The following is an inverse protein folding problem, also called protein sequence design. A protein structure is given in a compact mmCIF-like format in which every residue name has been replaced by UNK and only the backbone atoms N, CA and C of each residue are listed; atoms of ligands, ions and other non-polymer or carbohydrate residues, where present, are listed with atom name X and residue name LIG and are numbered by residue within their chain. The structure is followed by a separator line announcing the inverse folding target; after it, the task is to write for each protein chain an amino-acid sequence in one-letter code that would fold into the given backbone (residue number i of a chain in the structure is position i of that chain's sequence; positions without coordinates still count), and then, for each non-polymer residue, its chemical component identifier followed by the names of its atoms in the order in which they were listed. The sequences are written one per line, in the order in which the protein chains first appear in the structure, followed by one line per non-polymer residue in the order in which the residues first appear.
data_IF_807155412576
#
_entry.id   IF_807155412576
#
_cell.length_a   1.000
_cell.length_b   1.000
_cell.length_c   1.000
_cell.angle_alpha   90.00
_cell.angle_beta   90.00
_cell.angle_gamma   90.00
#
_symmetry.space_group_name_H-M   'P 1'
#
loop_
_entity.id
_entity.type
_entity.pdbx_description
1 polymer ?
#
# COMPACT_ATOMS: atom_id res chain seq x y z
N UNK A 1 -2.86 -9.55 -21.26
CA UNK A 1 -1.75 -9.89 -20.26
C UNK A 1 -0.57 -9.65 -21.64
N UNK A 2 -0.67 -8.41 -21.63
CA UNK A 2 1.01 -8.20 -22.58
C UNK A 2 2.08 -8.43 -22.08
N UNK A 3 2.73 -9.20 -22.91
CA UNK A 3 4.26 -9.75 -22.22
C UNK A 3 5.51 -8.81 -22.65
N UNK A 4 5.92 -8.27 -21.91
CA UNK A 4 7.01 -7.28 -22.50
C UNK A 4 7.99 -7.92 -23.41
N UNK A 5 7.83 -7.70 -24.43
CA UNK A 5 9.05 -8.12 -25.47
C UNK A 5 10.11 -7.24 -25.26
N UNK A 6 11.58 -7.81 -24.74
CA UNK A 6 13.02 -7.43 -24.11
C UNK A 6 13.37 -7.10 -25.49
N UNK A 7 13.09 -7.01 -26.84
CA UNK A 7 13.76 -6.73 -27.97
C UNK A 7 13.01 -5.23 -28.00
N UNK A 8 11.61 -4.95 -27.69
CA UNK A 8 11.23 -3.73 -27.88
C UNK A 8 11.84 -2.82 -26.63
N UNK A 9 11.82 -3.12 -24.73
CA UNK A 9 12.09 -2.79 -24.42
C UNK A 9 13.88 -1.95 -24.26
N UNK A 10 14.58 -3.04 -25.57
CA UNK A 10 16.07 -2.49 -25.75
C UNK A 10 16.40 -1.62 -27.02
N UNK A 11 14.73 -1.53 -27.74
CA UNK A 11 14.88 -0.59 -28.54
C UNK A 11 15.49 -1.21 -30.07
N UNK A 12 15.53 -2.62 -29.93
CA UNK A 12 16.30 -3.13 -31.16
C UNK A 12 15.56 -4.31 -31.41
N UNK A 13 15.81 -4.65 -33.06
CA UNK A 13 15.16 -5.53 -33.69
C UNK A 13 16.00 -7.11 -33.07
N UNK A 14 14.57 -8.02 -33.51
CA UNK A 14 15.07 -9.72 -32.98
C UNK A 14 16.44 -9.58 -33.65
N UNK A 15 16.51 -9.54 -34.89
CA UNK A 15 17.88 -9.93 -35.40
C UNK A 15 19.20 -9.09 -35.11
N UNK A 16 19.32 -7.90 -33.81
CA UNK A 16 20.64 -7.56 -33.51
C UNK A 16 21.15 -8.38 -33.06
N UNK A 17 22.67 -8.15 -33.41
CA UNK A 17 23.72 -8.66 -32.61
C UNK A 17 24.14 -8.31 -31.04
N UNK A 18 24.86 -8.96 -30.55
CA UNK A 18 24.97 -8.61 -28.98
C UNK A 18 25.93 -7.26 -28.80
N UNK A 19 26.91 -6.77 -29.79
CA UNK A 19 27.38 -5.30 -30.10
C UNK A 19 25.83 -4.33 -29.63
N UNK A 20 24.87 -4.28 -30.59
CA UNK A 20 23.84 -3.61 -30.39
C UNK A 20 23.13 -3.98 -29.46
N UNK A 21 22.96 -5.25 -28.86
CA UNK A 21 22.15 -5.07 -27.66
C UNK A 21 22.89 -4.12 -26.20
N UNK A 22 24.11 -4.72 -26.31
CA UNK A 22 25.13 -4.20 -25.37
C UNK A 22 25.05 -2.74 -25.78
N UNK A 23 25.08 -1.70 -26.83
CA UNK A 23 25.14 -0.32 -27.05
C UNK A 23 23.16 0.02 -26.42
N UNK A 24 22.26 -0.71 -26.88
CA UNK A 24 21.15 -0.37 -27.10
C UNK A 24 21.11 0.26 -25.07
N UNK A 25 21.30 -1.52 -24.34
CA UNK A 25 21.77 -1.35 -23.14
C UNK A 25 22.38 -0.28 -22.30
N UNK A 26 23.62 -0.21 -22.95
CA UNK A 26 24.13 1.65 -22.23
C UNK A 26 23.69 2.65 -22.27
N UNK A 27 23.00 2.48 -23.25
CA UNK A 27 21.83 3.74 -23.42
C UNK A 27 21.16 4.17 -22.57
N UNK A 28 20.46 3.34 -22.58
CA UNK A 28 19.28 3.69 -21.66
C UNK A 28 19.65 3.04 -20.44
N UNK A 29 20.19 2.00 -19.48
CA UNK A 29 21.05 2.02 -18.53
C UNK A 29 21.18 3.30 -17.67
N UNK A 30 22.22 4.25 -19.05
CA UNK A 30 22.20 5.78 -18.26
C UNK A 30 21.50 6.80 -18.08
N UNK A 31 19.97 6.31 -18.76
CA UNK A 31 18.50 7.41 -18.60
C UNK A 31 17.47 6.88 -17.75
N UNK A 32 17.87 4.97 -17.96
CA UNK A 32 16.91 4.43 -16.51
C UNK A 32 17.55 4.33 -15.32
N UNK A 33 19.06 4.59 -15.16
CA UNK A 33 19.14 4.23 -13.58
C UNK A 33 18.50 5.12 -12.84
N UNK A 34 18.48 4.48 -11.70
CA UNK A 34 18.06 5.18 -9.99
C UNK A 34 18.55 7.06 -9.80
N UNK A 35 19.98 6.92 -9.98
CA UNK A 35 20.24 8.38 -9.94
C UNK A 35 20.27 9.39 -11.32
N UNK A 36 19.33 8.74 -12.06
CA UNK A 36 19.05 9.19 -13.25
C UNK A 36 17.90 9.94 -13.28
N UNK A 37 16.84 9.52 -12.57
CA UNK A 37 15.33 9.63 -12.33
C UNK A 37 14.57 8.66 -12.57
N UNK A 38 15.11 6.96 -13.06
CA UNK A 38 14.37 5.86 -13.97
C UNK A 38 13.70 5.14 -12.01
N UNK A 39 12.93 4.09 -12.62
CA UNK A 39 12.58 3.38 -11.10
C UNK A 39 13.51 1.82 -10.83
N UNK A 40 13.65 1.72 -10.15
CA UNK A 40 14.98 0.00 -9.75
C UNK A 40 14.42 -0.99 -11.08
N UNK A 41 12.49 -1.09 -10.28
CA UNK A 41 11.90 -2.03 -10.99
C UNK A 41 12.39 -1.81 -12.67
N UNK A 42 12.11 -0.86 -13.07
CA UNK A 42 12.09 -0.61 -14.96
C UNK A 42 13.64 -0.61 -15.09
N UNK A 43 15.00 -0.80 -14.21
CA UNK A 43 16.14 -1.46 -14.52
C UNK A 43 16.64 -2.30 -14.29
N UNK A 44 15.73 -2.77 -13.49
CA UNK A 44 15.88 -4.43 -13.19
C UNK A 44 15.38 -5.21 -14.48
N UNK A 45 13.99 -4.64 -14.65
CA UNK A 45 13.69 -5.14 -16.45
C UNK A 45 14.59 -5.29 -17.54
N UNK A 46 15.13 -4.19 -17.56
CA UNK A 46 16.38 -3.15 -18.75
C UNK A 46 17.76 -4.14 -18.33
N UNK A 47 17.75 -4.73 -17.30
CA UNK A 47 19.14 -5.67 -16.86
C UNK A 47 18.40 -7.41 -17.07
N UNK A 48 17.52 -7.89 -17.00
CA UNK A 48 16.80 -8.80 -17.29
C UNK A 48 16.82 -9.11 -18.57
N UNK A 49 16.41 -8.13 -19.38
CA UNK A 49 16.14 -8.91 -21.04
C UNK A 49 17.73 -8.25 -21.36
N UNK A 50 18.48 -7.30 -20.70
CA UNK A 50 19.46 -7.67 -21.44
C UNK A 50 20.78 -9.06 -21.09
N UNK A 51 20.55 -8.83 -19.99
CA UNK A 51 20.89 -10.83 -19.52
C UNK A 51 20.74 -11.95 -19.70
N UNK A 52 19.26 -12.04 -20.43
CA UNK A 52 18.80 -12.92 -21.28
C UNK A 52 19.48 -12.93 -23.14
N UNK A 53 19.48 -11.30 -23.36
CA UNK A 53 19.55 -11.55 -25.05
C UNK A 53 20.77 -11.43 -25.04
N UNK A 54 21.58 -11.11 -24.24
CA UNK A 54 23.24 -11.34 -24.52
C UNK A 54 23.47 -12.60 -24.41
N UNK A 55 22.78 -13.64 -23.92
CA UNK A 55 23.32 -15.12 -23.47
C UNK A 55 22.51 -15.80 -24.69
N UNK A 56 23.48 -16.51 -25.69
CA UNK A 56 22.90 -17.19 -26.90
C UNK A 56 21.64 -18.54 -26.68
N UNK A 57 22.10 -19.31 -25.47
CA UNK A 57 21.22 -20.17 -24.77
C UNK A 57 20.20 -19.56 -24.43
N UNK A 58 20.05 -18.61 -23.57
CA UNK A 58 18.99 -17.50 -23.05
C UNK A 58 18.04 -17.21 -24.16
N UNK A 59 18.94 -16.60 -25.08
CA UNK A 59 17.93 -15.80 -26.20
C UNK A 59 17.46 -16.74 -27.22
N UNK A 60 18.09 -17.99 -27.37
CA UNK A 60 17.25 -19.11 -28.20
C UNK A 60 15.87 -19.36 -27.27
N UNK A 61 16.41 -19.70 -25.91
CA UNK A 61 14.87 -19.96 -25.52
C UNK A 61 14.09 -18.85 -25.25
N UNK A 62 14.31 -17.89 -25.19
CA UNK A 62 13.64 -16.34 -24.83
C UNK A 62 12.46 -16.55 -26.77
N UNK A 63 13.07 -17.07 -27.76
CA UNK A 63 12.75 -16.66 -28.98
C UNK A 63 11.52 -18.00 -29.16
N UNK A 64 12.67 -19.22 -28.78
CA UNK A 64 10.73 -20.37 -29.05
C UNK A 64 10.16 -20.12 -27.65
N UNK A 65 9.89 -19.16 -26.99
CA UNK A 65 8.64 -19.07 -26.04
C UNK A 65 7.88 -17.57 -27.00
N UNK A 66 8.62 -17.27 -27.62
CA UNK A 66 7.78 -15.74 -28.29
C UNK A 66 6.93 -16.68 -29.82
N UNK A 67 7.38 -18.00 -29.90
CA UNK A 67 6.65 -18.83 -31.64
C UNK A 67 6.03 -19.60 -30.86
N UNK A 68 5.25 -19.57 -29.54
CA UNK A 68 3.52 -20.43 -29.13
C UNK A 68 3.17 -19.82 -29.54
N UNK A 69 2.03 -19.87 -30.19
CA UNK A 69 0.94 -19.19 -30.77
C UNK A 69 -0.25 -18.80 -30.33
N UNK A 70 -0.50 -17.59 -29.93
CA UNK A 70 -1.51 -16.92 -30.06
C UNK A 70 -1.99 -16.23 -31.90
N UNK A 71 -3.09 -16.52 -32.11
CA UNK A 71 -3.36 -16.79 -33.70
C UNK A 71 -3.02 -15.61 -34.14
N UNK A 72 -2.66 -15.86 -35.75
CA UNK A 72 -3.29 -14.98 -36.59
C UNK A 72 -2.86 -13.59 -37.01
N UNK A 73 -1.84 -13.31 -37.66
CA UNK A 73 -2.00 -13.21 -39.36
C UNK A 73 -2.03 -11.49 -39.62
N UNK A 74 -1.50 -10.76 -40.30
CA UNK A 74 -1.49 -9.50 -40.43
C UNK A 74 -0.28 -8.78 -41.18
N UNK A 75 -0.06 -9.24 -42.72
CA UNK A 75 1.25 -8.70 -43.40
C UNK A 75 1.47 -7.22 -43.61
N UNK A 76 3.15 -7.24 -44.27
CA UNK A 76 3.50 -6.13 -43.57
C UNK A 76 4.21 -4.84 -45.20
N UNK A 77 3.75 -3.63 -45.13
CA UNK A 77 4.17 -3.04 -46.17
C UNK A 77 5.05 -1.75 -46.05
N UNK A 78 6.16 -1.54 -46.46
CA UNK A 78 7.61 -0.40 -45.81
C UNK A 78 7.06 0.91 -46.07
N UNK A 79 7.43 1.59 -44.79
CA UNK A 79 7.44 3.45 -44.86
C UNK A 79 9.12 3.81 -45.17
N UNK A 80 8.88 4.65 -45.84
CA UNK A 80 10.22 5.16 -46.36
C UNK A 80 11.54 5.54 -45.75
N UNK A 81 12.51 5.61 -46.02
CA UNK A 81 13.82 6.10 -45.07
C UNK A 81 13.81 7.47 -45.51
N UNK A 82 13.97 8.71 -44.09
CA UNK A 82 14.45 9.81 -44.09
C UNK A 82 16.08 9.36 -43.50
N UNK A 83 16.81 10.67 -44.13
CA UNK A 83 17.87 10.65 -44.23
C UNK A 83 18.57 11.73 -42.71
N UNK A 84 19.35 11.45 -42.13
CA UNK A 84 19.59 11.67 -41.24
C UNK A 84 19.92 13.27 -41.17
N UNK A 85 19.48 14.37 -40.11
CA UNK A 85 20.00 15.21 -40.27
C UNK A 85 21.30 15.75 -39.85
N UNK A 86 22.27 16.36 -39.77
CA UNK A 86 23.53 16.58 -38.91
C UNK A 86 23.10 16.56 -37.05
N UNK A 87 23.93 16.27 -36.80
CA UNK A 87 23.56 16.59 -34.89
C UNK A 87 24.39 17.77 -35.05
N UNK A 88 23.64 18.49 -34.16
CA UNK A 88 23.86 20.09 -33.65
C UNK A 88 24.65 18.82 -31.99
N UNK A 89 26.02 19.91 -32.38
CA UNK A 89 27.02 19.65 -30.79
C UNK A 89 25.99 20.63 -29.75
N UNK A 90 25.81 19.07 -28.88
CA UNK A 90 24.86 19.46 -27.47
C UNK A 90 26.33 19.96 -26.42
N UNK A 91 27.37 19.49 -26.75
CA UNK A 91 28.90 19.63 -26.07
C UNK A 91 28.82 20.80 -25.26
N UNK A 92 28.25 21.96 -25.12
CA UNK A 92 28.18 23.41 -24.21
C UNK A 92 27.25 23.35 -23.82
N UNK A 93 26.25 22.89 -22.91
CA UNK A 93 26.01 23.01 -21.54
C UNK A 93 25.32 21.11 -20.98
N UNK A 94 26.33 21.55 -20.42
CA UNK A 94 26.47 20.80 -18.54
C UNK A 94 25.69 21.53 -17.88
N UNK A 95 23.73 21.62 -18.02
CA UNK A 95 23.01 21.65 -17.04
C UNK A 95 23.60 21.63 -15.74
N UNK A 96 24.00 22.35 -15.12
CA UNK A 96 24.48 22.65 -13.56
C UNK A 96 23.61 20.93 -12.61
N UNK A 97 24.25 19.96 -13.01
CA UNK A 97 23.87 19.51 -11.81
C UNK A 97 23.67 20.34 -10.56
N UNK A 98 22.60 20.85 -10.07
CA UNK A 98 22.42 21.38 -8.56
C UNK A 98 22.60 20.82 -7.73
N UNK A 99 23.87 21.00 -7.23
CA UNK A 99 24.66 20.34 -6.13
C UNK A 99 23.61 19.79 -5.12
N UNK A 100 23.31 18.77 -5.12
CA UNK A 100 23.11 17.91 -4.19
C UNK A 100 24.28 17.58 -3.39
N UNK A 101 23.96 18.14 -1.97
CA UNK A 101 25.70 17.93 -0.72
C UNK A 101 25.79 16.59 -0.48
N UNK A 102 27.02 15.79 -0.54
CA UNK A 102 26.67 14.43 -0.42
C UNK A 102 27.05 14.00 1.00
N UNK A 103 27.19 15.35 1.95
CA UNK A 103 27.61 15.37 3.30
C UNK A 103 25.87 16.00 4.23
N UNK A 104 25.25 16.08 3.14
CA UNK A 104 23.74 16.44 3.60
C UNK A 104 22.71 15.09 4.38
N UNK A 105 22.55 15.27 5.54
CA UNK A 105 22.02 14.21 5.92
C UNK A 105 20.21 14.73 6.73
N UNK A 106 19.37 14.63 5.63
CA UNK A 106 18.09 14.62 6.51
C UNK A 106 17.75 14.46 7.80
N UNK A 107 16.54 14.68 8.36
CA UNK A 107 16.48 13.92 9.72
C UNK A 107 14.67 13.93 9.66
N UNK A 108 14.27 13.34 10.52
CA UNK A 108 12.76 12.65 11.01
C UNK A 108 12.61 14.26 11.52
N UNK A 109 11.43 15.19 11.42
CA UNK A 109 11.36 16.15 12.75
C UNK A 109 11.27 15.31 14.16
N UNK A 110 11.16 16.27 14.89
CA UNK A 110 11.04 16.29 16.38
C UNK A 110 10.17 17.08 16.66
N UNK A 111 9.05 16.57 16.69
CA UNK A 111 7.97 16.74 16.74
C UNK A 111 7.35 17.10 17.82
N UNK A 112 6.78 18.22 19.02
CA UNK A 112 6.66 18.40 20.32
C UNK A 112 5.32 17.56 20.44
N UNK A 113 4.60 17.12 21.33
CA UNK A 113 3.23 16.37 21.57
C UNK A 113 2.59 17.00 21.92
N UNK A 114 2.87 18.21 22.35
CA UNK A 114 1.56 19.35 22.49
C UNK A 114 0.93 20.28 21.20
N UNK A 115 2.12 20.09 20.00
CA UNK A 115 1.88 20.51 18.96
C UNK A 115 0.91 19.78 18.09
N UNK A 116 0.92 18.71 18.04
CA UNK A 116 0.00 17.51 17.48
C UNK A 116 -1.03 17.42 18.04
N UNK A 117 -2.17 18.36 16.99
CA UNK A 117 -3.30 18.34 17.25
C UNK A 117 -4.22 16.76 18.06
N UNK A 118 -3.88 15.66 17.89
CA UNK A 118 -4.72 14.18 18.00
C UNK A 118 -4.11 13.88 19.18
N UNK A 119 -2.89 14.17 19.26
CA UNK A 119 -1.92 13.68 20.65
C UNK A 119 -2.63 13.27 21.71
N UNK A 120 -3.27 14.62 22.14
CA UNK A 120 -3.83 14.50 23.43
C UNK A 120 -5.13 13.26 23.86
N UNK A 121 -5.67 13.28 22.61
CA UNK A 121 -6.84 12.73 22.35
C UNK A 121 -7.17 10.83 22.10
N UNK A 122 -6.17 10.50 21.99
CA UNK A 122 -5.40 9.02 21.52
C UNK A 122 -5.08 8.58 22.80
N UNK A 123 -5.71 7.68 23.75
CA UNK A 123 -5.43 6.60 24.22
C UNK A 123 -4.59 5.51 23.93
N UNK A 124 -3.11 5.66 24.02
CA UNK A 124 -2.22 4.65 23.60
C UNK A 124 -2.29 3.29 24.56
N UNK A 125 -2.78 3.27 25.66
CA UNK A 125 -3.04 1.67 26.51
C UNK A 125 -4.50 1.13 25.98
N UNK A 126 -5.12 1.56 25.12
CA UNK A 126 -6.27 0.98 24.51
C UNK A 126 -6.29 0.11 23.64
N UNK A 127 -6.66 -1.04 23.93
CA UNK A 127 -6.66 -2.53 22.41
C UNK A 127 -7.05 -1.63 21.32
N UNK A 128 -6.65 -2.79 20.56
CA UNK A 128 -7.23 -2.57 19.27
C UNK A 128 -8.51 -3.42 18.82
N UNK A 129 -9.86 -3.08 18.46
CA UNK A 129 -10.97 -3.63 18.03
C UNK A 129 -10.88 -3.85 16.92
N UNK A 130 -11.02 -5.38 16.18
CA UNK A 130 -10.52 -5.90 15.09
C UNK A 130 -12.79 -5.76 14.35
N UNK A 131 -12.86 -5.03 12.81
CA UNK A 131 -14.39 -5.31 12.77
C UNK A 131 -14.09 -5.82 11.41
N UNK A 132 -15.43 -6.81 11.18
CA UNK A 132 -16.87 -6.96 12.07
C UNK A 132 -16.56 -7.41 13.24
N UNK A 133 -17.39 -7.24 14.21
CA UNK A 133 -17.31 -7.50 15.22
C UNK A 133 -18.01 -9.06 15.09
N UNK A 134 -17.66 -10.47 14.65
CA UNK A 134 -18.45 -11.66 14.67
C UNK A 134 -19.55 -12.49 15.40
N UNK A 135 -19.39 -11.17 16.96
CA UNK A 135 -20.46 -11.38 18.02
C UNK A 135 -21.84 -11.02 17.41
N UNK A 136 -22.90 -12.59 17.97
CA UNK A 136 -24.12 -11.95 17.66
C UNK A 136 -24.68 -10.76 18.88
N UNK A 137 -24.72 -9.60 18.50
CA UNK A 137 -25.26 -9.11 19.01
C UNK A 137 -26.54 -8.77 20.13
N UNK A 138 -26.53 -8.59 21.04
CA UNK A 138 -27.44 -9.52 22.22
C UNK A 138 -27.31 -10.53 22.70
N UNK A 139 -26.47 -10.50 23.66
CA UNK A 139 -26.31 -10.97 25.10
C UNK A 139 -27.77 -11.35 25.52
N UNK A 140 -28.31 -9.97 25.93
CA UNK A 140 -29.60 -10.32 26.21
C UNK A 140 -30.79 -10.87 25.49
N UNK A 141 -30.42 -11.68 24.58
CA UNK A 141 -31.12 -13.42 23.55
C UNK A 141 -31.40 -14.00 24.57
N UNK A 142 -30.26 -14.09 25.12
CA UNK A 142 -29.64 -15.32 25.93
C UNK A 142 -30.57 -15.74 26.96
N UNK A 143 -30.10 -14.38 27.78
CA UNK A 143 -30.78 -13.84 29.22
C UNK A 143 -32.04 -14.38 29.03
N UNK A 144 -33.10 -13.64 28.55
CA UNK A 144 -34.46 -13.37 27.87
C UNK A 144 -35.21 -15.38 27.86
N UNK A 145 -34.30 -15.72 26.07
CA UNK A 145 -34.69 -16.78 26.26
C UNK A 145 -34.77 -18.31 27.13
N UNK A 146 -33.58 -17.74 28.45
CA UNK A 146 -33.37 -18.96 28.99
C UNK A 146 -34.39 -18.74 29.70
N UNK A 147 -34.78 -17.11 30.53
CA UNK A 147 -35.14 -16.97 31.66
C UNK A 147 -36.58 -16.96 31.77
N UNK A 148 -37.35 -16.71 30.70
CA UNK A 148 -38.69 -17.17 30.65
C UNK A 148 -39.51 -18.53 30.46
N UNK A 149 -38.63 -19.50 30.25
CA UNK A 149 -39.64 -20.76 30.63
C UNK A 149 -39.36 -21.22 32.26
N UNK A 150 -37.89 -20.79 32.95
CA UNK A 150 -38.12 -20.81 34.33
C UNK A 150 -39.14 -19.96 35.03
N UNK A 151 -39.02 -18.77 34.65
CA UNK A 151 -40.42 -17.94 35.11
C UNK A 151 -41.98 -18.87 34.51
N UNK A 152 -42.09 -18.83 33.80
CA UNK A 152 -43.54 -19.82 33.38
C UNK A 152 -43.63 -20.88 34.05
N UNK A 153 -42.74 -21.52 35.22
CA UNK A 153 -42.46 -22.78 35.89
C UNK A 153 -43.29 -22.58 36.71
N UNK A 154 -43.19 -20.71 37.44
CA UNK A 154 -43.38 -20.22 38.95
C UNK A 154 -44.93 -20.10 38.38
N UNK A 155 -45.90 -20.23 37.24
CA UNK A 155 -47.21 -19.61 37.63
C UNK A 155 -47.99 -20.95 36.70
N UNK A 156 -47.21 -22.13 36.65
CA UNK A 156 -47.83 -23.65 36.27
C UNK A 156 -48.54 -23.76 38.00
N UNK A 157 -50.44 -24.00 37.25
CA UNK A 157 -50.80 -24.82 38.63
C UNK A 157 -50.46 -25.91 39.14
N UNK A 158 -50.65 -25.87 40.31
CA UNK A 158 -50.49 -27.26 41.04
C UNK A 158 -50.43 -28.65 41.00
N UNK A 159 -51.48 -28.30 39.89
CA UNK A 159 -51.86 -29.99 39.27
C UNK A 159 -52.15 -29.51 37.44
N UNK A 160 -51.62 -29.12 36.96
CA UNK A 160 -51.83 -28.83 35.22
C UNK A 160 -51.90 -30.14 34.94
N UNK A 161 -53.08 -29.48 33.55
CA UNK A 161 -53.10 -30.77 32.88
C UNK A 161 -52.65 -31.42 31.81
N UNK A 162 -52.28 -32.41 31.51
CA UNK A 162 -51.40 -33.06 30.73
C UNK A 162 -50.84 -32.70 29.45
N UNK A 163 -51.99 -31.90 28.78
CA UNK A 163 -51.74 -30.87 27.23
C UNK A 163 -51.03 -29.75 28.10
N UNK A 164 -51.20 -29.14 28.96
CA UNK A 164 -50.55 -27.60 29.61
C UNK A 164 -49.31 -28.45 29.73
N UNK A 165 -48.92 -29.01 29.83
CA UNK A 165 -47.34 -29.85 30.75
C UNK A 165 -47.01 -29.92 29.76
N UNK A 166 -47.08 -30.68 28.26
CA UNK A 166 -46.64 -31.05 27.33
C UNK A 166 -46.29 -30.37 26.15
N UNK A 167 -47.28 -29.03 26.14
CA UNK A 167 -46.75 -27.87 25.67
C UNK A 167 -45.90 -26.96 26.40
N UNK A 168 -45.62 -26.79 27.40
CA UNK A 168 -44.94 -26.94 28.47
C UNK A 168 -43.08 -26.86 28.06
N UNK A 169 -43.07 -28.30 28.18
CA UNK A 169 -41.91 -29.34 28.05
C UNK A 169 -41.24 -29.10 26.36
N UNK A 170 -42.60 -28.91 25.50
CA UNK A 170 -41.72 -28.39 23.89
C UNK A 170 -41.07 -27.07 24.27
N UNK A 171 -41.89 -26.14 24.24
CA UNK A 171 -41.27 -24.87 25.02
C UNK A 171 -39.81 -24.75 25.30
N UNK A 172 -39.93 -25.50 26.73
CA UNK A 172 -38.64 -25.63 27.08
C UNK A 172 -37.36 -26.66 26.06
N UNK A 173 -38.01 -27.66 25.84
CA UNK A 173 -36.75 -27.80 24.85
C UNK A 173 -36.62 -27.02 23.48
N UNK A 174 -37.59 -26.41 22.95
CA UNK A 174 -37.37 -25.33 21.78
C UNK A 174 -36.15 -23.95 22.60
N UNK A 175 -36.25 -23.67 24.08
CA UNK A 175 -35.54 -22.66 24.40
C UNK A 175 -34.09 -23.58 24.81
N UNK A 176 -34.16 -24.40 25.44
CA UNK A 176 -32.96 -25.13 25.45
C UNK A 176 -32.11 -25.51 24.26
N UNK A 177 -32.76 -25.72 22.82
CA UNK A 177 -31.90 -26.18 21.75
C UNK A 177 -31.68 -24.81 21.05
N UNK A 178 -32.43 -23.86 21.43
CA UNK A 178 -32.06 -22.05 20.46
C UNK A 178 -30.97 -21.47 22.02
N UNK A 179 -30.77 -21.69 23.03
CA UNK A 179 -29.62 -21.67 24.04
C UNK A 179 -28.36 -21.91 23.67
N UNK A 180 -28.38 -23.53 23.42
CA UNK A 180 -27.52 -24.45 22.74
C UNK A 180 -27.04 -24.02 21.49
N UNK A 181 -27.86 -23.57 20.47
CA UNK A 181 -27.58 -23.15 19.13
C UNK A 181 -27.00 -21.68 19.09
N UNK A 182 -27.18 -20.65 20.10
CA UNK A 182 -26.98 -19.50 19.98
C UNK A 182 -25.15 -19.25 20.75
N UNK A 183 -25.00 -20.48 21.93
CA UNK A 183 -24.18 -20.75 22.67
C UNK A 183 -23.10 -21.08 21.53
N UNK A 184 -23.21 -22.34 21.30
CA UNK A 184 -22.57 -22.81 19.84
C UNK A 184 -22.18 -21.59 18.97
N UNK A 185 -22.69 -20.77 18.50
CA UNK A 185 -22.51 -19.39 17.56
C UNK A 185 -21.48 -18.56 18.19
N UNK A 186 -21.64 -18.37 19.70
CA UNK A 186 -20.99 -17.44 20.59
C UNK A 186 -19.74 -18.01 20.34
N UNK A 187 -19.53 -19.35 20.67
CA UNK A 187 -18.15 -19.72 21.14
C UNK A 187 -17.86 -20.07 19.92
N UNK A 188 -18.03 -20.10 18.34
CA UNK A 188 -18.08 -19.98 16.88
C UNK A 188 -17.48 -18.97 16.59
N UNK A 189 -17.67 -18.06 16.76
CA UNK A 189 -17.11 -16.39 16.61
C UNK A 189 -16.23 -16.32 17.74
N UNK A 190 -15.99 -16.53 18.80
CA UNK A 190 -15.21 -16.55 19.84
C UNK A 190 -13.46 -16.99 19.24
N UNK A 191 -14.22 -18.33 19.07
CA UNK A 191 -13.22 -19.12 18.40
C UNK A 191 -12.63 -18.45 17.10
N UNK A 192 -13.28 -17.87 16.21
CA UNK A 192 -12.67 -17.18 14.64
C UNK A 192 -11.80 -16.03 15.07
N UNK A 193 -12.27 -15.45 16.37
CA UNK A 193 -11.40 -14.22 16.53
C UNK A 193 -10.27 -14.14 17.45
N UNK A 194 -10.04 -15.55 18.11
CA UNK A 194 -8.84 -15.89 18.65
C UNK A 194 -8.14 -16.56 18.07
N UNK A 195 -8.51 -17.20 16.32
CA UNK A 195 -7.49 -17.74 15.53
C UNK A 195 -7.43 -16.17 14.40
N UNK A 196 -7.85 -15.37 14.57
CA UNK A 196 -7.26 -14.20 13.51
C UNK A 196 -6.66 -13.43 14.48
N UNK A 197 -6.87 -13.30 15.91
CA UNK A 197 -5.57 -12.42 16.43
C UNK A 197 -4.50 -13.31 16.67
N UNK A 198 -4.31 -14.31 16.85
CA UNK A 198 -3.41 -15.60 16.51
C UNK A 198 -2.14 -15.60 16.04
N UNK A 199 -3.08 -15.04 13.71
CA UNK A 199 -2.80 -14.77 12.83
C UNK A 199 -2.06 -13.50 12.38
N UNK A 200 -2.88 -12.65 12.98
CA UNK A 200 -2.52 -11.24 12.54
C UNK A 200 -2.52 -10.19 13.40
N UNK A 201 -2.79 -10.91 15.14
CA UNK A 201 -2.81 -9.56 16.13
C UNK A 201 -1.49 -9.05 16.54
N UNK A 202 -0.12 -9.73 16.41
CA UNK A 202 1.35 -8.88 16.54
C UNK A 202 1.57 -8.30 16.06
N UNK A 203 1.88 -8.28 14.47
CA UNK A 203 3.08 -6.77 14.15
C UNK A 203 2.16 -5.81 14.00
N UNK A 204 2.32 -4.28 14.57
CA UNK A 204 1.71 -3.78 14.15
C UNK A 204 2.66 -2.90 13.04
N UNK A 205 4.03 -3.57 12.94
CA UNK A 205 4.73 -3.00 11.46
C UNK A 205 5.49 -4.25 10.95
N UNK A 206 4.52 -4.26 9.22
CA UNK A 206 5.24 -5.71 9.04
C UNK A 206 5.49 -5.33 7.41
N UNK A 207 6.96 -6.02 7.56
CA UNK A 207 7.80 -5.70 6.11
C UNK A 207 8.98 -5.38 6.52
N UNK A 208 9.69 -4.96 6.00
CA UNK A 208 11.50 -3.85 6.15
C UNK A 208 11.09 -2.57 4.80
N UNK A 209 11.41 -1.33 4.78
CA UNK A 209 11.87 -0.30 4.10
C UNK A 209 13.09 -1.29 3.05
N UNK A 210 13.16 -0.98 2.30
CA UNK A 210 14.03 -1.36 0.90
C UNK A 210 15.57 -1.48 1.65
N UNK A 211 16.69 -2.70 1.63
CA UNK A 211 17.55 -2.66 1.70
C UNK A 211 18.73 -2.01 1.12
N UNK A 212 18.38 -1.24 -0.36
CA UNK A 212 18.46 -0.82 -1.39
C UNK A 212 19.45 0.87 -0.79
N UNK A 213 21.03 1.31 -0.67
CA UNK A 213 21.22 2.45 -0.20
C UNK A 213 20.33 3.68 -1.08
N UNK A 214 19.52 3.67 -1.61
CA UNK A 214 19.40 4.85 -2.86
C UNK A 214 18.35 5.04 -2.23
N UNK A 215 17.44 4.71 -0.99
CA UNK A 215 16.10 5.20 -0.51
C UNK A 215 16.12 5.70 1.01
N UNK A 216 16.88 6.58 1.32
CA UNK A 216 16.86 7.42 2.32
C UNK A 216 15.37 8.44 3.09
N UNK A 217 14.34 8.28 2.03
CA UNK A 217 13.75 8.85 2.29
C UNK A 217 12.38 7.98 2.66
N UNK A 218 12.37 6.70 2.57
CA UNK A 218 12.08 5.79 2.68
C UNK A 218 12.07 5.23 4.20
N UNK A 219 13.40 5.67 4.82
CA UNK A 219 13.83 4.85 6.11
C UNK A 219 13.52 6.04 6.83
N UNK A 220 13.63 7.67 6.15
CA UNK A 220 13.44 8.04 7.27
C UNK A 220 11.28 8.65 7.57
N UNK A 221 11.16 8.01 6.25
CA UNK A 221 9.45 8.03 6.70
C UNK A 221 8.90 6.59 7.45
N UNK A 222 9.69 5.34 7.05
CA UNK A 222 9.85 4.49 8.66
C UNK A 222 9.49 4.51 9.75
N UNK A 223 10.74 5.63 10.20
CA UNK A 223 11.54 6.11 11.20
C UNK A 223 9.84 7.02 11.68
N UNK A 224 9.56 7.77 10.54
CA UNK A 224 8.06 8.97 11.00
C UNK A 224 7.14 8.08 11.49
N UNK A 225 7.04 7.21 10.71
CA UNK A 225 5.03 6.19 11.10
C UNK A 225 5.84 5.70 12.66
N UNK A 226 6.95 4.96 12.77
CA UNK A 226 7.29 3.87 14.10
C UNK A 226 6.93 5.21 15.01
N UNK A 227 7.72 6.43 14.85
CA UNK A 227 7.91 7.19 16.40
C UNK A 227 6.01 7.85 16.57
N UNK A 228 5.33 8.63 15.39
CA UNK A 228 4.20 9.18 16.03
C UNK A 228 3.09 8.07 15.51
N UNK A 229 2.69 7.74 14.27
CA UNK A 229 1.61 6.72 14.06
C UNK A 229 1.69 5.53 15.39
N UNK A 230 2.60 4.74 15.67
CA UNK A 230 2.34 3.58 16.58
C UNK A 230 1.17 3.77 17.92
N UNK A 231 1.72 5.38 18.21
CA UNK A 231 0.68 5.98 19.08
C UNK A 231 -1.16 5.28 18.97
N UNK A 232 -1.43 5.09 18.17
CA UNK A 232 -2.81 4.78 17.95
C UNK A 232 -3.11 3.35 17.65
N UNK A 233 -4.10 2.96 18.74
CA UNK A 233 -3.82 1.15 19.04
C UNK A 233 -4.37 0.42 17.46
N UNK A 234 -4.86 0.93 16.59
CA UNK A 234 -5.70 0.46 15.80
C UNK A 234 -4.18 0.62 14.29
N UNK A 235 -3.68 1.31 14.32
CA UNK A 235 -2.15 1.21 13.34
C UNK A 235 -1.56 0.03 13.20
N UNK A 236 -2.20 -0.38 11.66
CA UNK A 236 -1.22 -1.19 11.07
C UNK A 236 -0.24 -0.44 9.89
N UNK A 237 1.07 -0.45 9.99
CA UNK A 237 1.83 -0.21 9.41
C UNK A 237 2.54 -0.90 7.84
N UNK A 238 2.45 -1.15 7.11
CA UNK A 238 3.30 -2.04 5.62
C UNK A 238 4.32 -0.97 5.25
N UNK A 239 5.75 -2.25 4.75
CA UNK A 239 6.51 -1.62 4.48
C UNK A 239 6.63 -2.50 2.81
N UNK A 240 6.78 -2.13 1.67
CA UNK A 240 6.88 -2.27 0.44
C UNK A 240 5.57 -2.99 -0.30
N UNK A 241 4.49 -2.01 -0.14
CA UNK A 241 3.14 -2.77 -0.92
C UNK A 241 3.02 -3.15 -2.34
N UNK A 242 2.50 -3.96 -2.81
CA UNK A 242 2.86 -4.36 -4.35
C UNK A 242 1.18 -3.85 -4.53
N UNK A 243 0.82 -3.83 -5.58
CA UNK A 243 -0.26 -3.44 -6.61
C UNK A 243 -1.15 -4.81 -6.91
N UNK A 244 -2.33 -4.57 -6.91
CA UNK A 244 -3.50 -5.37 -7.02
C UNK A 244 -3.27 -6.49 -7.92
N UNK A 245 -2.40 -6.31 -8.90
CA UNK A 245 -1.76 -7.26 -10.42
C UNK A 245 -0.16 -7.34 -10.24
N UNK A 246 0.43 -6.78 -9.90
CA UNK A 246 1.96 -6.49 -9.30
C UNK A 246 2.66 -7.47 -8.07
N UNK A 247 3.92 -7.95 -8.76
CA UNK A 247 4.49 -9.36 -7.44
C UNK A 247 5.57 -8.28 -6.90
N UNK A 248 5.81 -6.74 -7.51
CA UNK A 248 6.78 -6.15 -6.42
C UNK A 248 6.24 -5.14 -5.48
N UNK A 249 7.10 -4.46 -4.85
CA UNK A 249 6.94 -3.43 -3.70
C UNK A 249 6.93 -1.83 -4.70
N UNK A 250 5.60 -1.37 -4.95
CA UNK A 250 5.72 -0.40 -5.89
C UNK A 250 5.10 0.36 -5.23
N UNK A 251 4.19 0.66 -4.13
CA UNK A 251 4.38 1.21 -2.96
C UNK A 251 5.33 1.18 -1.49
N UNK A 252 5.88 2.52 -1.25
CA UNK A 252 6.93 2.41 -0.64
C UNK A 252 6.38 2.04 1.28
N UNK A 253 5.56 2.87 1.30
CA UNK A 253 4.93 2.26 2.95
C UNK A 253 3.25 2.58 2.85
N UNK A 254 2.32 2.03 3.35
CA UNK A 254 0.67 2.31 3.86
C UNK A 254 1.00 1.75 4.97
N UNK A 255 -0.48 2.53 5.66
CA UNK A 255 -1.06 2.36 7.22
C UNK A 255 -2.55 2.45 7.35
N UNK A 256 -3.00 1.55 7.51
CA UNK A 256 -4.34 0.94 7.90
C UNK A 256 -4.58 1.59 9.68
N UNK A 257 -5.95 2.29 9.46
CA UNK A 257 -6.23 2.34 11.10
C UNK A 257 -7.75 2.29 10.44
N UNK A 258 -8.87 1.59 11.60
CA UNK A 258 -9.98 1.16 10.95
C UNK A 258 -10.36 0.70 9.75
N UNK A 259 -11.63 1.43 9.11
CA UNK A 259 -11.51 1.84 7.64
C UNK A 259 -11.07 2.88 7.20
N UNK A 260 -9.73 3.47 7.08
CA UNK A 260 -9.02 4.32 6.39
C UNK A 260 -7.60 3.82 6.23
N UNK A 261 -7.32 3.86 4.65
CA UNK A 261 -5.90 3.44 4.59
C UNK A 261 -5.54 4.17 3.57
N UNK A 262 -3.90 4.62 4.36
CA UNK A 262 -3.42 5.99 3.47
C UNK A 262 -1.87 4.74 2.71
N UNK A 263 -2.01 5.25 1.56
CA UNK A 263 -0.76 4.87 1.02
C UNK A 263 -0.11 6.02 0.69
N UNK A 264 1.79 5.57 1.01
CA UNK A 264 2.74 6.96 1.20
C UNK A 264 3.77 6.16 0.17
N UNK A 265 4.39 7.61 -0.48
CA UNK A 265 5.18 7.35 -0.97
C UNK A 265 6.34 8.08 -0.55
N UNK A 266 7.78 8.99 -0.68
CA UNK A 266 8.76 8.97 -0.19
C UNK A 266 9.59 9.64 -1.14
N UNK A 267 9.83 10.80 -0.85
CA UNK A 267 11.29 11.24 -1.70
C UNK A 267 12.26 12.41 -1.46
N UNK A 268 13.76 12.08 -1.80
CA UNK A 268 14.27 13.50 -1.17
C UNK A 268 14.35 14.21 -2.45
N UNK A 269 13.92 15.11 -2.45
CA UNK A 269 14.27 16.33 -3.56
C UNK A 269 14.81 17.67 -3.01
N UNK A 270 15.01 18.62 -3.73
CA UNK A 270 15.90 19.78 -3.46
C UNK A 270 14.64 21.07 -2.64
N UNK A 271 15.37 21.03 -1.71
CA UNK A 271 14.64 22.56 -1.32
C UNK A 271 13.30 23.64 -2.06
N UNK A 272 12.45 24.04 -1.63
CA UNK A 272 11.84 24.71 -2.55
C UNK A 272 10.14 24.49 -2.40
N UNK A 273 8.93 25.11 -2.90
CA UNK A 273 7.53 25.39 -2.39
C UNK A 273 7.26 24.46 -3.58
N UNK A 274 6.75 23.34 -3.02
CA UNK A 274 6.03 21.97 -3.82
C UNK A 274 4.38 22.08 -3.91
N UNK A 275 4.06 21.81 -5.27
CA UNK A 275 2.29 21.85 -5.22
C UNK A 275 2.18 20.72 -6.51
N UNK A 276 0.88 20.63 -6.34
CA UNK A 276 -0.17 19.81 -7.12
C UNK A 276 -0.85 20.34 -8.25
N UNK A 277 -0.91 20.74 -8.71
CA UNK A 277 -2.12 20.77 -9.79
C UNK A 277 -3.67 19.78 -10.28
N UNK A 278 -4.51 20.05 -10.42
CA UNK A 278 -6.11 19.23 -10.47
C UNK A 278 -5.62 18.04 -11.55
N UNK A 279 -4.38 18.15 -12.14
CA UNK A 279 -3.84 16.94 -12.85
C UNK A 279 -3.17 15.87 -12.05
N UNK A 280 -2.96 16.14 -10.87
CA UNK A 280 -1.57 15.61 -10.10
C UNK A 280 -0.11 15.97 -10.56
N UNK A 281 -0.02 16.97 -11.34
CA UNK A 281 1.76 16.98 -12.07
C UNK A 281 2.16 18.00 -11.12
N UNK A 282 3.15 17.94 -10.56
CA UNK A 282 4.02 18.44 -9.96
C UNK A 282 4.26 19.72 -10.00
N UNK A 283 4.80 20.84 -9.59
CA UNK A 283 5.46 22.06 -9.76
C UNK A 283 6.40 22.27 -8.58
N UNK A 284 7.29 23.03 -8.93
CA UNK A 284 8.31 23.58 -7.90
C UNK A 284 8.88 24.68 -8.31
N UNK A 285 8.39 25.87 -7.48
CA UNK A 285 8.72 27.44 -7.54
C UNK A 285 8.10 27.85 -8.27
N UNK A 286 6.41 27.79 -8.99
CA UNK A 286 6.03 28.00 -9.84
C UNK A 286 6.18 27.16 -11.52
N UNK A 287 7.31 25.98 -11.32
CA UNK A 287 7.33 25.23 -13.05
C UNK A 287 7.13 24.20 -12.89
N UNK A 288 7.01 23.17 -14.32
CA UNK A 288 6.15 22.21 -13.76
C UNK A 288 7.66 21.72 -13.57
N UNK A 289 7.42 20.33 -12.42
CA UNK A 289 8.57 19.96 -11.88
C UNK A 289 8.70 18.39 -12.73
N UNK A 290 10.34 18.52 -13.13
CA UNK A 290 10.59 17.22 -13.81
C UNK A 290 11.54 16.74 -13.15
N UNK A 291 11.54 16.55 -11.80
CA UNK A 291 12.82 15.55 -10.85
C UNK A 291 12.14 14.15 -10.78
N UNK A 292 11.01 13.59 -11.11
CA UNK A 292 10.59 12.41 -10.92
C UNK A 292 9.01 12.52 -11.12
N UNK A 293 8.58 11.62 -11.46
CA UNK A 293 7.12 11.40 -11.64
C UNK A 293 6.51 10.40 -10.16
N UNK A 294 5.52 10.73 -9.51
CA UNK A 294 4.89 9.83 -8.41
C UNK A 294 3.42 8.72 -8.94
N UNK A 295 3.54 7.96 -8.43
CA UNK A 295 2.76 6.92 -9.15
C UNK A 295 1.67 6.64 -8.09
N UNK A 296 1.57 7.50 -7.31
CA UNK A 296 0.74 7.18 -5.82
C UNK A 296 -0.62 7.38 -6.25
N UNK A 297 -0.97 8.24 -7.16
CA UNK A 297 -2.44 8.56 -7.94
C UNK A 297 -3.23 7.05 -8.70
N UNK A 298 -2.21 6.25 -9.17
CA UNK A 298 -2.54 4.97 -9.46
C UNK A 298 -3.02 4.17 -8.56
N UNK A 299 -1.87 4.48 -7.79
CA UNK A 299 -2.09 3.11 -6.62
C UNK A 299 -3.00 3.23 -5.60
N UNK A 300 -3.53 4.63 -5.51
CA UNK A 300 -4.89 4.91 -4.51
C UNK A 300 -6.07 4.49 -5.72
N UNK A 301 -5.92 4.76 -6.50
CA UNK A 301 -7.56 4.25 -8.05
C UNK A 301 -7.26 2.59 -7.48
N UNK A 302 -6.63 2.24 -7.44
CA UNK A 302 -5.88 0.24 -8.07
C UNK A 302 -6.58 -0.09 -6.27
N UNK A 303 -6.06 0.79 -5.41
CA UNK A 303 -6.08 0.09 -3.57
C UNK A 303 -8.07 0.48 -3.57
N UNK A 304 -8.31 2.26 -3.96
CA UNK A 304 -9.92 2.16 -3.38
C UNK A 304 -11.03 1.24 -4.26
N UNK A 305 -10.51 0.58 -5.42
CA UNK A 305 -11.40 -0.47 -6.30
C UNK A 305 -11.39 -1.78 -5.70
N UNK A 306 -9.95 -2.04 -4.32
CA UNK A 306 -9.97 -3.34 -4.02
C UNK A 306 -10.45 -3.28 -2.58
N UNK A 307 -10.60 -2.41 -1.85
CA UNK A 307 -11.35 -2.18 -0.95
C UNK A 307 -12.40 -0.83 -0.84
N UNK A 308 -13.23 -1.22 -1.57
CA UNK A 308 -14.51 -0.26 -1.73
C UNK A 308 -15.06 0.01 -0.19
N UNK A 309 -14.91 -0.53 0.69
CA UNK A 309 -15.23 -0.30 2.14
C UNK A 309 -14.53 0.59 3.14
N UNK A 310 -13.33 0.92 2.26
CA UNK A 310 -12.17 1.46 3.07
C UNK A 310 -12.08 2.86 2.50
N UNK A 311 -11.50 4.13 2.87
CA UNK A 311 -11.28 5.27 2.63
C UNK A 311 -9.94 5.35 2.62
N UNK A 312 -9.75 5.23 0.76
CA UNK A 312 -8.11 4.94 0.97
C UNK A 312 -7.53 6.55 -0.07
N UNK A 313 -6.47 7.59 0.87
CA UNK A 313 -6.07 8.50 0.62
C UNK A 313 -4.35 7.99 0.19
N UNK A 314 -3.88 9.31 -0.77
CA UNK A 314 -2.30 9.25 -0.76
C UNK A 314 -1.55 10.76 -0.39
N UNK A 315 -0.63 10.08 0.31
CA UNK A 315 0.73 11.49 1.11
C UNK A 315 1.89 10.79 0.09
N UNK A 316 2.05 11.86 -0.29
CA UNK A 316 3.98 12.19 -1.01
C UNK A 316 4.28 12.61 -0.21
N UNK A 317 5.44 12.08 0.72
CA UNK A 317 5.87 13.03 2.19
C UNK A 317 7.79 13.67 1.17
N UNK A 318 8.19 14.58 1.49
CA UNK A 318 9.32 15.17 0.67
C UNK A 318 9.92 15.59 2.11
N UNK A 319 11.49 14.97 1.53
CA UNK A 319 12.37 15.49 2.31
C UNK A 319 13.54 16.25 1.84
N UNK A 320 14.30 17.18 2.77
CA UNK A 320 15.13 18.41 1.73
C UNK A 320 16.68 17.55 1.32
N UNK A 321 17.46 17.44 0.01
CA UNK A 321 18.23 17.07 -0.47
C UNK A 321 19.50 17.81 0.00
N UNK A 322 19.17 19.08 0.21
CA UNK A 322 20.25 20.29 0.61
C UNK A 322 19.82 21.08 1.91
N UNK A 323 20.94 21.85 2.65
CA UNK A 323 20.25 22.38 3.86
C UNK A 323 19.04 23.44 2.81
N UNK A 324 17.86 23.91 3.08
CA UNK A 324 17.02 24.26 2.77
C UNK A 324 15.55 23.95 3.70
N UNK A 325 14.64 24.77 3.52
CA UNK A 325 13.07 24.50 3.62
C UNK A 325 12.28 23.99 2.30
N UNK A 326 11.65 22.81 2.22
CA UNK A 326 10.91 22.21 1.73
C UNK A 326 9.51 22.68 2.36
N UNK A 327 8.20 23.53 1.37
CA UNK A 327 6.87 24.28 1.83
C UNK A 327 6.31 23.59 0.71
N UNK A 328 4.99 23.48 1.56
CA UNK A 328 3.87 22.62 0.35
C UNK A 328 2.61 23.48 0.61
N UNK A 329 1.57 23.43 -0.30
CA UNK A 329 -0.16 24.63 -0.38
C UNK A 329 -0.61 23.50 0.87
N UNK A 330 -1.47 24.13 1.16
CA UNK A 330 -2.45 23.10 2.00
C UNK A 330 -3.37 21.49 0.83
N UNK A 331 -3.38 20.75 1.66
CA UNK A 331 -3.39 19.65 0.81
C UNK A 331 -5.11 19.73 0.68
N UNK A 332 -5.12 19.35 -0.95
CA UNK A 332 -6.49 18.89 -1.46
C UNK A 332 -6.55 17.39 -1.30
N UNK A 333 -7.51 17.28 -0.88
CA UNK A 333 -7.86 15.58 -0.26
C UNK A 333 -8.10 14.60 -1.16
N UNK A 334 -8.26 15.16 -2.38
CA UNK A 334 -8.47 14.23 -3.61
C UNK A 334 -7.14 13.59 -4.82
N UNK A 335 -5.96 14.27 -4.26
CA UNK A 335 -4.67 14.31 -4.94
C UNK A 335 -3.64 14.26 -4.79
N UNK A 336 -3.39 13.00 -3.87
CA UNK A 336 -2.09 12.68 -3.03
C UNK A 336 -1.26 13.87 -3.08
N UNK A 337 -1.47 15.07 -2.30
CA UNK A 337 -0.12 16.25 -2.45
C UNK A 337 1.13 15.81 -1.91
N UNK A 338 1.92 16.67 -2.25
CA UNK A 338 3.25 16.97 -1.41
C UNK A 338 2.97 17.25 -0.55
N UNK A 339 3.40 17.31 0.69
CA UNK A 339 3.36 17.12 2.36
C UNK A 339 4.93 17.07 2.62
N UNK A 340 4.96 18.05 3.74
CA UNK A 340 6.08 17.76 4.69
C UNK A 340 6.12 16.65 5.78
N UNK A 341 6.98 16.62 6.31
CA UNK A 341 6.67 15.15 7.36
C UNK A 341 5.66 15.56 8.57
N UNK A 342 6.06 17.18 8.62
CA UNK A 342 5.17 17.99 9.86
C UNK A 342 4.00 18.16 9.69
N UNK A 343 3.57 18.02 8.23
CA UNK A 343 2.01 18.55 7.95
C UNK A 343 1.09 16.83 7.63
N UNK A 344 2.08 15.76 7.28
CA UNK A 344 2.14 14.27 7.52
C UNK A 344 1.49 13.70 8.86
N UNK A 345 2.26 14.21 9.97
CA UNK A 345 2.04 13.89 10.99
C UNK A 345 0.75 14.24 11.67
N UNK A 346 -0.05 15.89 11.35
CA UNK A 346 -0.79 16.44 11.92
C UNK A 346 -1.93 16.37 11.00
N UNK A 347 -2.13 16.48 9.88
CA UNK A 347 -3.50 15.98 9.01
C UNK A 347 -3.59 14.36 8.92
N UNK A 348 -2.81 13.62 8.43
CA UNK A 348 -2.73 12.12 8.12
C UNK A 348 -3.15 11.54 9.13
N UNK A 349 -2.36 11.96 10.23
CA UNK A 349 -2.33 11.15 11.68
C UNK A 349 -3.70 11.66 12.75
N UNK A 350 -4.08 12.81 12.07
CA UNK A 350 -5.49 13.13 12.71
C UNK A 350 -6.56 12.56 12.16
N UNK A 351 -6.40 12.45 10.67
CA UNK A 351 -7.35 11.80 9.90
C UNK A 351 -7.77 10.45 10.40
N UNK A 352 -6.26 9.39 10.39
CA UNK A 352 -6.65 8.68 11.11
C UNK A 352 -6.47 8.59 12.91
N UNK A 353 -6.87 9.41 13.10
CA UNK A 353 -7.14 9.05 14.69
C UNK A 353 -8.23 9.47 15.10
N UNK A 354 -9.46 9.57 13.98
CA UNK A 354 -10.77 9.80 14.23
C UNK A 354 -11.83 8.66 14.34
N UNK A 355 -10.15 7.39 14.33
CA UNK A 355 -11.21 5.79 14.49
C UNK A 355 -9.59 5.07 15.21
N UNK A 356 -9.14 5.47 16.32
CA UNK A 356 -7.66 5.06 16.66
C UNK A 356 -7.69 3.93 17.24
N UNK A 357 -8.54 3.24 17.51
CA UNK A 357 -8.27 1.93 18.19
C UNK A 357 -8.88 0.69 17.44
N UNK A 358 -9.80 0.96 15.97
CA UNK A 358 -10.27 -0.26 15.19
C UNK A 358 -9.09 -0.38 14.41
N UNK A 359 -9.76 -1.47 13.48
CA UNK A 359 -8.91 -2.56 12.16
C UNK A 359 -9.84 -3.24 11.80
N UNK A 360 -9.81 -2.64 10.55
CA UNK A 360 -10.79 -3.24 9.45
C UNK A 360 -10.30 -4.68 9.09
N UNK A 361 -10.64 -6.36 9.04
CA UNK A 361 -10.40 -7.41 9.22
C UNK A 361 -10.08 -7.83 7.61
N UNK A 362 -11.02 -7.64 7.00
CA UNK A 362 -10.59 -7.73 5.44
C UNK A 362 -9.77 -7.22 4.74
N UNK A 363 -9.47 -5.54 5.15
CA UNK A 363 -8.37 -5.09 4.33
C UNK A 363 -7.23 -5.22 5.39
N UNK A 364 -7.24 -5.40 6.68
CA UNK A 364 -5.72 -6.09 7.29
C UNK A 364 -5.27 -7.21 6.15
N UNK A 365 -6.28 -8.26 6.56
CA UNK A 365 -6.03 -9.85 5.56
C UNK A 365 -5.48 -9.36 4.05
N UNK A 366 -6.27 -8.18 3.43
CA UNK A 366 -5.79 -8.23 2.23
C UNK A 366 -4.29 -7.29 2.06
N UNK A 367 -4.41 -6.31 2.63
CA UNK A 367 -3.30 -5.61 2.70
C UNK A 367 -1.62 -6.56 2.89
N UNK A 368 -2.16 -7.69 3.75
CA UNK A 368 -1.05 -8.49 4.72
C UNK A 368 -0.57 -9.25 3.25
N UNK A 369 -1.44 -9.96 2.77
CA UNK A 369 -1.38 -10.47 1.26
C UNK A 369 -0.82 -10.22 0.40
N UNK A 370 -0.30 -8.55 0.59
CA UNK A 370 0.56 -8.08 -0.85
C UNK A 370 1.84 -7.13 -0.15
N UNK A 371 2.00 -7.66 0.88
CA UNK A 371 3.59 -6.81 1.74
C UNK A 371 4.38 -8.13 0.79
N UNK A 372 5.37 -7.38 0.28
CA UNK A 372 5.99 -8.30 -0.87
C UNK A 372 7.65 -7.96 0.00
N UNK A 373 8.02 -7.29 0.85
CA UNK A 373 9.22 -7.34 1.51
C UNK A 373 8.93 -8.08 2.70
N UNK A 374 8.45 -9.07 2.71
CA UNK A 374 8.29 -9.88 4.64
C UNK A 374 9.52 -10.60 4.93
N UNK A 375 9.53 -10.42 5.69
CA UNK A 375 11.16 -11.02 6.62
C UNK A 375 10.95 -12.62 6.13
N UNK A 376 12.14 -13.12 5.76
CA UNK A 376 12.30 -14.79 5.80
C UNK A 376 12.50 -15.09 7.32
N UNK A 377 11.40 -15.83 7.47
CA UNK A 377 11.24 -15.92 8.89
C UNK A 377 12.28 -17.15 9.50
#
# INVERSE_FOLDING_TARGET
MERVDYYELLGVAPTASAAQIKAAYRALAKVMHPDAGGTAGAFRLLSDAYATLTDPQRRAAYDRSLRRPAGTAGTAAPAPTRRPRPARDWRTRTSRQAREDPDFAPTVPDLAPDTIPWWPAVNADESARYLPTDAPGHAPVVTVLGGWPLILLTTLPLRPSPLLLSLWLVLLAAACTSAFWLVRLYQAAARSHRDFLAEFGTPRVVGAPSAEHSELGEHLTAELLSRYLTRLPGVRIFHGLSWPDSVFADIDHAVLCGRRLVLIESKVWLPGHYAADEDGRLWRNDHPFRGGDSQLAEGVSAYRALLPDVEVRGALILYPSAPGEITTEEPDEELAPPMTPEQFVHEIGGWLATDPATVDRDALRTLLGRVTNADPT
#
